data_IF_964340550336
#
_entry.id   IF_964340550336
#
_cell.length_a   1.000
_cell.length_b   1.000
_cell.length_c   1.000
_cell.angle_alpha   90.00
_cell.angle_beta   90.00
_cell.angle_gamma   90.00
#
_symmetry.space_group_name_H-M   'P 1'
#
loop_
_entity.id
_entity.type
_entity.pdbx_description
1 polymer ?
#
# COMPACT_ATOMS: atom_id res chain seq x y z
N UNK A 1 32.59 2.65 -7.64
CA UNK A 1 31.36 1.39 -7.27
C UNK A 1 30.50 1.68 -8.58
N UNK A 2 29.92 0.61 -8.56
CA UNK A 2 29.44 0.23 -10.14
C UNK A 2 28.24 0.73 -9.94
N UNK A 3 27.46 1.29 -10.41
CA UNK A 3 25.76 1.44 -10.45
C UNK A 3 24.91 0.87 -11.77
N UNK A 4 24.44 0.14 -11.66
CA UNK A 4 23.74 -0.98 -12.76
C UNK A 4 22.72 -0.65 -12.47
N UNK A 5 21.80 0.10 -13.76
CA UNK A 5 20.33 0.38 -13.79
C UNK A 5 19.68 -0.66 -14.31
N UNK A 6 20.70 -1.45 -15.32
CA UNK A 6 19.44 -2.65 -15.77
C UNK A 6 19.04 -3.92 -14.82
N UNK A 7 20.34 -4.07 -14.40
CA UNK A 7 19.98 -5.32 -13.14
C UNK A 7 18.83 -5.09 -11.90
N UNK A 8 18.87 -3.72 -11.89
CA UNK A 8 18.21 -3.33 -10.67
C UNK A 8 16.60 -3.23 -11.33
N UNK A 9 16.47 -2.42 -12.20
CA UNK A 9 15.17 -2.44 -13.46
C UNK A 9 14.72 -3.66 -13.27
N UNK A 10 15.43 -4.89 -13.85
CA UNK A 10 15.09 -6.65 -14.44
C UNK A 10 14.69 -7.12 -12.97
N UNK A 11 15.30 -6.89 -11.61
CA UNK A 11 15.22 -7.29 -10.48
C UNK A 11 13.81 -7.12 -10.32
N UNK A 12 13.40 -5.34 -9.80
CA UNK A 12 12.14 -4.82 -9.47
C UNK A 12 11.02 -5.24 -10.34
N UNK A 13 11.13 -5.26 -11.92
CA UNK A 13 9.72 -5.68 -12.67
C UNK A 13 9.48 -7.74 -12.46
N UNK A 14 10.55 -8.16 -12.20
CA UNK A 14 10.39 -9.62 -11.13
C UNK A 14 9.87 -9.50 -10.54
N UNK A 15 10.18 -9.09 -8.96
CA UNK A 15 9.02 -8.66 -7.77
C UNK A 15 7.55 -8.28 -8.31
N UNK A 16 7.55 -7.54 -8.88
CA UNK A 16 6.76 -6.86 -9.46
C UNK A 16 5.25 -7.63 -10.58
N UNK A 17 5.54 -8.69 -10.99
CA UNK A 17 5.44 -10.19 -11.78
C UNK A 17 4.79 -10.98 -10.72
N UNK A 18 6.23 -11.20 -9.46
CA UNK A 18 5.50 -12.73 -8.72
C UNK A 18 4.79 -11.97 -8.07
N UNK A 19 4.48 -10.45 -7.33
CA UNK A 19 3.31 -10.09 -6.47
C UNK A 19 1.87 -10.87 -7.22
N UNK A 20 1.51 -11.37 -6.43
CA UNK A 20 -0.32 -12.16 -6.48
C UNK A 20 -1.00 -11.11 -6.34
N UNK A 21 -2.28 -10.50 -6.89
CA UNK A 21 -3.29 -9.76 -6.85
C UNK A 21 -4.25 -10.56 -5.55
N UNK A 22 -3.72 -10.48 -4.69
CA UNK A 22 -4.78 -11.42 -3.51
C UNK A 22 -6.09 -11.18 -3.26
N UNK A 23 -6.54 -10.23 -3.93
CA UNK A 23 -7.95 -9.95 -3.82
C UNK A 23 -8.28 -9.90 -5.38
N UNK A 24 -7.85 -10.34 -6.03
CA UNK A 24 -8.06 -10.74 -7.27
C UNK A 24 -8.53 -9.34 -8.26
N UNK A 25 -8.29 -8.11 -7.68
CA UNK A 25 -8.34 -6.76 -8.10
C UNK A 25 -6.97 -6.26 -8.75
N UNK A 26 -7.55 -6.34 -10.57
CA UNK A 26 -6.88 -5.77 -11.16
C UNK A 26 -6.34 -4.02 -10.93
N UNK A 27 -6.83 -3.36 -10.07
CA UNK A 27 -6.90 -1.98 -9.78
C UNK A 27 -5.75 -1.38 -9.04
N UNK A 28 -4.44 -2.01 -8.96
CA UNK A 28 -3.63 -1.45 -7.89
C UNK A 28 -2.97 -0.96 -8.49
N UNK A 29 -2.39 0.27 -8.61
CA UNK A 29 -1.47 0.76 -9.34
C UNK A 29 0.41 0.72 -8.71
N UNK A 30 0.93 -0.01 -9.80
CA UNK A 30 1.58 -0.47 -9.81
C UNK A 30 3.08 0.76 -9.55
N UNK A 31 3.80 0.92 -8.65
CA UNK A 31 4.25 2.08 -8.74
C UNK A 31 6.16 1.94 -8.21
N UNK A 32 7.15 2.09 -9.25
CA UNK A 32 8.35 2.19 -8.77
C UNK A 32 9.22 3.57 -8.25
N UNK A 33 9.56 3.67 -7.22
CA UNK A 33 10.52 4.75 -6.91
C UNK A 33 11.96 4.81 -7.07
N UNK A 34 12.43 5.12 -7.95
CA UNK A 34 13.80 5.13 -8.38
C UNK A 34 14.40 6.13 -7.85
N UNK A 35 15.37 5.75 -6.92
CA UNK A 35 16.86 7.18 -6.34
C UNK A 35 18.20 6.59 -6.81
N UNK A 36 18.66 7.94 -7.80
CA UNK A 36 20.02 7.83 -7.29
C UNK A 36 21.20 9.25 -6.88
N UNK A 37 22.04 8.83 -6.91
CA UNK A 37 23.23 9.84 -6.58
C UNK A 37 24.33 9.93 -7.80
N UNK A 38 23.91 9.48 -8.36
CA UNK A 38 25.25 8.82 -9.64
C UNK A 38 24.60 8.51 -10.86
N UNK A 39 25.58 8.64 -11.91
CA UNK A 39 25.65 7.87 -13.36
C UNK A 39 25.46 6.30 -13.55
N UNK A 40 24.44 6.28 -14.00
CA UNK A 40 25.06 4.09 -14.70
C UNK A 40 26.57 3.99 -15.43
N UNK A 41 26.52 2.37 -14.47
CA UNK A 41 27.95 2.57 -15.17
C UNK A 41 27.94 1.16 -15.89
N UNK A 42 26.32 1.13 -16.64
CA UNK A 42 25.87 0.15 -17.17
C UNK A 42 26.37 0.20 -19.37
N UNK A 43 27.37 -1.05 -19.38
CA UNK A 43 28.21 -1.21 -20.37
C UNK A 43 27.18 -0.49 -21.98
N UNK A 44 25.94 -0.02 -21.58
CA UNK A 44 25.10 0.42 -22.57
C UNK A 44 23.73 1.09 -22.20
N UNK A 45 23.35 2.55 -21.98
CA UNK A 45 22.08 2.67 -21.52
C UNK A 45 20.69 2.05 -22.07
N UNK A 46 21.00 1.54 -23.38
CA UNK A 46 19.50 0.94 -24.12
C UNK A 46 18.91 0.16 -23.30
N UNK A 47 19.90 -0.82 -22.77
CA UNK A 47 19.61 -1.66 -22.02
C UNK A 47 18.55 -1.63 -20.79
N UNK A 48 18.86 -0.28 -20.10
CA UNK A 48 17.61 0.03 -18.90
C UNK A 48 16.10 0.32 -19.38
N UNK A 49 16.33 0.89 -20.72
CA UNK A 49 15.20 1.00 -21.29
C UNK A 49 14.34 -0.22 -22.10
N UNK A 50 15.16 -0.81 -22.65
CA UNK A 50 14.77 -2.22 -23.16
C UNK A 50 14.10 -3.25 -21.68
N UNK A 51 14.99 -2.59 -20.46
CA UNK A 51 14.48 -3.58 -19.14
C UNK A 51 13.08 -3.01 -18.87
N UNK A 52 13.05 -1.73 -18.73
CA UNK A 52 11.96 -1.00 -18.60
C UNK A 52 10.32 -1.66 -19.52
N UNK A 53 10.88 -1.62 -20.84
CA UNK A 53 10.29 -2.11 -21.87
C UNK A 53 9.43 -3.49 -21.62
N UNK A 54 9.58 -4.03 -21.46
CA UNK A 54 10.28 -6.04 -21.29
C UNK A 54 9.20 -6.16 -20.27
N UNK A 55 9.39 -5.43 -18.98
CA UNK A 55 9.12 -5.61 -17.68
C UNK A 55 7.44 -5.50 -18.08
N UNK A 56 7.51 -3.76 -18.02
CA UNK A 56 6.14 -3.36 -18.25
C UNK A 56 5.15 -3.58 -19.19
N UNK A 57 5.86 -4.78 -20.40
CA UNK A 57 4.80 -5.04 -21.18
C UNK A 57 3.83 -6.23 -20.61
N UNK A 58 4.83 -6.97 -19.90
CA UNK A 58 4.26 -8.18 -19.32
C UNK A 58 3.24 -7.80 -18.25
N UNK A 59 3.51 -6.34 -17.08
CA UNK A 59 1.97 -6.09 -16.40
C UNK A 59 1.34 -4.92 -17.05
N UNK A 60 1.06 -5.15 -18.60
CA UNK A 60 -0.16 -4.28 -19.54
C UNK A 60 0.14 -2.68 -19.29
N UNK A 61 1.03 -2.54 -18.91
CA UNK A 61 1.79 -1.46 -19.03
C UNK A 61 0.99 -0.40 -17.75
N UNK A 62 0.99 -1.29 -16.78
CA UNK A 62 0.36 -0.64 -15.02
C UNK A 62 1.25 0.03 -14.63
N UNK A 63 2.68 0.01 -14.82
CA UNK A 63 3.77 0.35 -13.85
C UNK A 63 4.00 1.92 -14.18
N UNK A 64 4.02 2.42 -12.82
CA UNK A 64 4.45 4.20 -13.23
C UNK A 64 6.01 4.12 -12.59
N UNK A 65 6.90 4.73 -13.24
CA UNK A 65 8.13 5.07 -12.38
C UNK A 65 8.56 6.12 -11.86
N UNK A 66 8.76 6.61 -10.90
CA UNK A 66 8.47 7.95 -10.46
C UNK A 66 10.63 8.08 -10.34
N UNK A 67 11.21 9.07 -10.68
CA UNK A 67 12.85 9.01 -10.82
C UNK A 67 13.38 10.53 -9.93
N UNK A 68 14.34 10.19 -9.04
CA UNK A 68 14.61 10.74 -8.25
C UNK A 68 16.14 10.93 -8.54
N UNK A 69 16.64 12.11 -8.56
CA UNK A 69 18.02 12.22 -8.85
C UNK A 69 18.64 13.17 -7.62
N UNK A 70 19.50 12.71 -6.71
CA UNK A 70 20.37 13.71 -5.48
C UNK A 70 21.76 14.08 -5.86
N UNK A 71 22.09 14.89 -5.19
CA UNK A 71 23.82 15.48 -4.88
C UNK A 71 23.94 16.04 -6.82
N UNK A 72 25.13 15.33 -7.17
CA UNK A 72 25.91 15.16 -8.54
C UNK A 72 24.44 15.14 -9.38
N UNK A 73 23.91 14.45 -9.24
CA UNK A 73 22.73 14.13 -10.30
C UNK A 73 22.16 15.47 -11.10
N UNK A 74 21.71 16.62 -10.03
CA UNK A 74 21.64 17.66 -10.16
C UNK A 74 22.42 18.61 -11.34
N UNK A 75 23.33 18.90 -11.30
CA UNK A 75 24.68 19.12 -12.46
C UNK A 75 24.72 18.12 -13.56
N UNK A 76 24.50 16.74 -13.55
CA UNK A 76 24.87 15.88 -14.56
C UNK A 76 23.44 16.04 -15.84
N UNK A 77 23.61 16.35 -16.72
CA UNK A 77 22.52 16.54 -17.50
C UNK A 77 22.81 15.20 -18.50
N UNK A 78 23.60 14.19 -18.27
CA UNK A 78 23.44 13.20 -19.02
C UNK A 78 22.56 12.37 -18.28
N UNK A 79 22.82 12.02 -16.77
CA UNK A 79 21.75 10.94 -16.24
C UNK A 79 20.41 11.57 -16.23
N UNK A 80 20.40 13.36 -15.44
CA UNK A 80 18.92 13.99 -15.59
C UNK A 80 18.18 13.10 -17.35
N UNK A 81 19.21 13.10 -18.02
CA UNK A 81 18.79 13.20 -19.55
C UNK A 81 17.82 11.07 -19.08
N UNK A 82 18.64 10.25 -18.91
CA UNK A 82 18.41 9.19 -18.69
C UNK A 82 16.90 8.86 -17.68
N UNK A 83 17.38 10.04 -16.59
CA UNK A 83 16.14 9.04 -15.31
C UNK A 83 15.00 9.96 -16.39
N UNK A 84 14.82 10.55 -16.51
CA UNK A 84 13.51 11.22 -17.53
C UNK A 84 13.00 10.69 -18.54
N UNK A 85 14.17 9.89 -19.34
CA UNK A 85 13.57 8.94 -20.12
C UNK A 85 13.31 7.51 -19.62
N UNK A 86 13.48 6.94 -18.29
CA UNK A 86 13.18 6.10 -17.55
C UNK A 86 11.64 6.24 -17.01
N UNK A 87 11.20 7.59 -16.75
CA UNK A 87 10.28 8.21 -15.80
C UNK A 87 9.30 8.17 -16.83
N UNK A 88 9.36 8.58 -17.89
CA UNK A 88 8.30 8.85 -19.23
C UNK A 88 8.56 7.45 -19.95
N UNK A 89 9.22 6.34 -19.37
CA UNK A 89 9.35 5.46 -20.57
C UNK A 89 9.08 5.26 -21.71
N UNK A 90 10.24 6.18 -22.38
CA UNK A 90 9.89 6.61 -23.65
C UNK A 90 10.04 5.61 -24.55
N UNK A 91 11.02 4.57 -24.04
CA UNK A 91 10.90 3.24 -25.32
C UNK A 91 9.85 2.27 -24.66
N UNK A 92 8.77 2.42 -25.50
CA UNK A 92 7.40 1.71 -25.34
C UNK A 92 6.96 0.53 -26.31
N UNK A 93 6.31 -0.50 -25.64
CA UNK A 93 5.43 -1.17 -26.32
C UNK A 93 4.00 -1.11 -26.15
N UNK A 94 2.83 -0.55 -26.86
CA UNK A 94 1.67 -0.25 -26.32
C UNK A 94 0.50 -1.44 -26.91
N UNK A 95 1.17 -2.53 -27.28
CA UNK A 95 0.37 -3.40 -27.78
C UNK A 95 -0.82 -3.46 -26.91
N UNK A 96 -0.08 -3.92 -25.56
CA UNK A 96 -1.25 -4.23 -24.10
C UNK A 96 -1.76 -3.86 -23.59
N UNK A 97 -1.63 -2.03 -23.99
CA UNK A 97 -2.27 -1.23 -22.68
C UNK A 97 -1.53 0.27 -23.11
N UNK A 98 -1.90 1.73 -22.89
CA UNK A 98 -1.00 2.26 -23.20
C UNK A 98 -0.23 2.62 -21.82
N UNK A 99 1.09 3.29 -22.23
CA UNK A 99 2.05 3.17 -20.76
C UNK A 99 1.75 4.41 -20.23
N UNK A 100 1.98 4.19 -18.94
CA UNK A 100 1.49 5.76 -18.03
C UNK A 100 2.99 6.07 -17.67
N UNK A 101 3.39 7.54 -17.94
CA UNK A 101 4.27 8.27 -17.56
C UNK A 101 4.28 8.77 -16.21
N UNK A 102 5.47 8.42 -15.39
CA UNK A 102 6.24 9.37 -13.94
C UNK A 102 6.44 10.55 -14.42
N UNK A 103 7.20 10.80 -13.43
CA UNK A 103 7.95 12.04 -13.24
C UNK A 103 9.49 11.68 -12.66
N UNK A 104 10.42 12.48 -13.30
CA UNK A 104 11.72 12.99 -12.49
C UNK A 104 11.64 13.97 -11.65
N UNK A 105 12.00 13.59 -10.22
CA UNK A 105 12.61 15.26 -9.37
C UNK A 105 14.35 14.90 -8.98
N UNK A 106 14.61 16.14 -9.12
CA UNK A 106 16.00 16.72 -8.30
C UNK A 106 15.93 16.85 -6.96
N UNK A 107 16.56 16.57 -6.54
CA UNK A 107 16.82 16.53 -5.09
C UNK A 107 17.96 17.43 -4.21
N UNK A 108 18.14 18.64 -4.90
CA UNK A 108 19.03 19.48 -4.71
C UNK A 108 19.75 19.12 -3.33
N UNK A 109 18.92 19.18 -2.48
CA UNK A 109 19.84 18.87 -1.20
C UNK A 109 19.15 17.64 -0.57
N UNK A 110 20.00 16.84 0.05
CA UNK A 110 19.98 15.48 0.59
C UNK A 110 18.85 16.01 1.88
N UNK A 111 19.10 17.35 2.77
CA UNK A 111 18.27 17.47 4.17
C UNK A 111 16.59 17.35 4.07
N UNK A 112 16.28 17.38 2.47
CA UNK A 112 15.12 17.92 1.68
C UNK A 112 14.48 16.19 1.36
N UNK A 113 15.41 15.39 0.92
CA UNK A 113 14.98 14.16 0.61
C UNK A 113 13.78 13.58 1.14
N UNK A 114 13.83 13.58 2.72
CA UNK A 114 12.43 13.13 2.48
C UNK A 114 11.29 13.93 2.25
N UNK A 115 11.53 15.02 2.50
CA UNK A 115 10.07 15.80 2.33
C UNK A 115 10.05 15.60 0.30
N UNK A 116 10.54 15.72 -0.10
CA UNK A 116 10.57 15.48 -1.87
C UNK A 116 9.88 14.30 -1.97
N UNK A 117 10.80 13.04 -1.47
CA UNK A 117 10.36 11.88 -1.95
C UNK A 117 8.99 11.40 -1.37
N UNK A 118 8.59 12.35 -0.37
CA UNK A 118 6.96 12.12 0.55
C UNK A 118 5.98 12.75 -0.29
N UNK A 119 6.26 13.58 -1.16
CA UNK A 119 5.17 13.80 -2.20
C UNK A 119 5.00 12.84 -3.24
N UNK A 120 5.22 12.12 -3.95
CA UNK A 120 5.28 10.82 -4.41
C UNK A 120 3.33 10.59 -4.80
N UNK A 121 3.47 10.97 -3.66
CA UNK A 121 1.50 10.81 -2.98
C UNK A 121 0.18 11.62 -4.19
N UNK A 122 1.39 13.12 -4.44
CA UNK A 122 0.74 14.53 -5.59
C UNK A 122 0.27 13.62 -6.85
N UNK A 123 1.63 12.45 -7.47
CA UNK A 123 1.12 12.19 -8.45
C UNK A 123 -0.39 11.24 -9.01
N UNK A 124 -0.76 10.36 -8.12
CA UNK A 124 -1.78 9.80 -7.35
C UNK A 124 -2.94 10.60 -7.23
N UNK A 125 -2.64 11.69 -6.71
CA UNK A 125 -3.97 12.90 -5.94
C UNK A 125 -5.01 13.09 -6.86
N UNK A 126 -4.83 12.73 -7.99
CA UNK A 126 -5.81 13.15 -8.83
C UNK A 126 -6.91 12.69 -9.03
N UNK A 127 -7.89 11.58 -8.06
CA UNK A 127 -8.80 10.97 -8.18
C UNK A 127 -9.96 11.86 -7.06
N UNK A 128 -10.70 12.37 -7.02
CA UNK A 128 -11.79 13.23 -6.06
C UNK A 128 -12.27 11.46 -5.28
N UNK A 129 -11.88 11.47 -4.15
CA UNK A 129 -12.13 10.68 -3.25
C UNK A 129 -12.89 11.78 -2.27
N UNK A 130 -13.99 11.31 -2.51
CA UNK A 130 -15.36 12.07 -1.51
C UNK A 130 -16.03 11.06 -0.32
N UNK A 131 -15.24 10.14 -0.19
CA UNK A 131 -15.90 9.60 0.33
C UNK A 131 -14.49 8.90 2.11
N UNK A 132 -14.75 9.07 3.38
CA UNK A 132 -13.95 9.32 4.05
C UNK A 132 -13.74 7.85 3.95
N UNK A 133 -12.74 7.38 4.54
CA UNK A 133 -11.01 6.35 4.81
C UNK A 133 -11.41 5.65 6.07
N UNK A 134 -11.45 4.73 6.71
CA UNK A 134 -11.01 4.22 7.56
C UNK A 134 -9.54 3.81 7.68
N UNK A 135 -8.67 4.56 8.64
CA UNK A 135 -7.33 3.69 8.68
C UNK A 135 -7.55 2.50 9.87
N UNK A 136 -6.13 1.86 9.38
CA UNK A 136 -6.39 0.23 10.25
C UNK A 136 -5.66 1.09 11.59
N UNK A 137 -5.93 0.00 12.24
CA UNK A 137 -5.92 0.74 13.63
C UNK A 137 -4.45 0.97 14.52
N UNK A 138 -3.66 1.76 15.16
CA UNK A 138 -2.46 2.08 15.40
C UNK A 138 -2.00 2.63 16.67
N UNK A 139 -1.10 3.12 17.29
CA UNK A 139 -1.03 3.14 18.81
C UNK A 139 -0.81 4.89 18.32
N UNK A 140 -1.58 6.25 19.00
CA UNK A 140 -1.15 7.13 19.27
C UNK A 140 -0.44 7.83 19.73
N UNK A 141 0.61 8.14 18.83
CA UNK A 141 1.77 9.13 19.59
C UNK A 141 1.50 9.91 20.79
N UNK A 142 0.26 10.45 20.77
CA UNK A 142 0.30 12.09 21.82
C UNK A 142 -0.31 10.50 23.44
N UNK A 143 -0.64 9.58 22.92
CA UNK A 143 -0.85 8.96 24.04
C UNK A 143 -2.28 8.89 24.58
N UNK A 144 -3.12 8.97 23.30
CA UNK A 144 -4.51 8.12 22.96
C UNK A 144 -4.47 7.11 23.70
N UNK A 145 -3.47 5.88 23.21
CA UNK A 145 -3.66 4.56 22.83
C UNK A 145 -4.02 4.21 21.96
N UNK A 146 -4.35 2.75 21.64
CA UNK A 146 -4.94 2.24 20.39
C UNK A 146 -6.07 3.12 19.67
N UNK A 147 -5.67 3.37 18.59
CA UNK A 147 -6.94 4.23 17.75
C UNK A 147 -6.85 3.94 16.42
N UNK A 148 -8.17 4.02 15.86
CA UNK A 148 -8.57 4.25 14.42
C UNK A 148 -9.24 5.59 14.30
N UNK A 149 -8.66 6.07 12.74
CA UNK A 149 -8.51 7.32 12.78
C UNK A 149 -9.70 7.48 11.17
N UNK A 150 -10.37 8.37 11.19
CA UNK A 150 -11.70 8.63 9.92
C UNK A 150 -11.06 9.94 9.24
N UNK A 151 -10.53 9.59 8.23
CA UNK A 151 -10.02 10.53 7.17
C UNK A 151 -10.71 10.81 5.68
N UNK A 152 -10.75 12.48 5.27
CA UNK A 152 -11.26 12.68 4.44
C UNK A 152 -10.43 13.43 4.16
N UNK A 153 -9.92 13.89 2.40
CA UNK A 153 -9.22 14.72 1.59
C UNK A 153 -10.22 15.20 1.23
N UNK A 154 -9.07 16.89 1.87
CA UNK A 154 -9.74 18.08 1.35
C UNK A 154 -9.15 18.72 -0.01
N UNK A 155 -10.32 19.20 -1.06
CA UNK A 155 -10.15 19.63 -2.26
C UNK A 155 -10.37 21.15 -2.50
N UNK A 156 -9.10 21.83 -2.90
CA UNK A 156 -9.42 22.94 -3.51
C UNK A 156 -9.37 23.43 -4.93
N UNK A 157 -10.67 23.77 -5.66
CA UNK A 157 -10.20 23.73 -7.38
C UNK A 157 -9.38 22.85 -7.87
N UNK A 158 -10.37 21.34 -7.60
CA UNK A 158 -9.58 19.85 -8.27
C UNK A 158 -8.31 19.59 -8.07
N UNK A 159 -7.40 20.33 -6.79
CA UNK A 159 -6.35 19.92 -5.99
C UNK A 159 -6.47 19.42 -4.42
N UNK A 160 -6.06 18.26 -4.02
CA UNK A 160 -5.94 17.79 -2.75
C UNK A 160 -4.86 19.24 -2.08
N UNK A 161 -5.58 19.87 -1.05
CA UNK A 161 -4.84 20.69 -0.05
C UNK A 161 -4.15 20.26 1.02
N UNK A 162 -5.08 18.98 1.32
CA UNK A 162 -4.52 18.19 3.10
C UNK A 162 -5.69 17.34 3.09
N UNK A 163 -5.44 16.06 4.41
CA UNK A 163 -6.63 15.54 5.37
C UNK A 163 -6.77 15.96 5.97
N UNK A 164 -7.88 15.66 6.42
CA UNK A 164 -8.56 15.91 7.62
C UNK A 164 -9.01 14.46 8.27
N UNK A 165 -8.58 14.83 9.54
CA UNK A 165 -8.98 13.02 9.84
C UNK A 165 -9.45 13.53 11.46
N UNK A 166 -10.40 12.36 12.31
CA UNK A 166 -10.83 12.51 13.42
C UNK A 166 -10.49 10.80 13.81
N UNK A 167 -9.82 11.06 15.12
CA UNK A 167 -9.43 9.98 15.77
C UNK A 167 -10.55 9.73 16.55
N UNK A 168 -10.49 8.05 16.86
CA UNK A 168 -11.33 7.24 17.76
C UNK A 168 -10.70 6.59 18.35
N UNK A 169 -10.78 6.54 19.88
CA UNK A 169 -10.49 4.85 20.33
C UNK A 169 -11.00 3.76 20.11
N UNK A 170 -9.97 3.15 19.98
CA UNK A 170 -10.86 1.77 19.72
C UNK A 170 -11.12 0.57 21.23
N UNK A 171 -10.89 1.56 22.33
CA UNK A 171 -11.94 1.60 23.12
C UNK A 171 -13.29 1.82 23.25
N UNK A 172 -13.79 3.27 22.89
CA UNK A 172 -15.02 3.68 22.88
C UNK A 172 -15.58 2.91 21.51
N UNK A 173 -15.10 2.39 20.40
CA UNK A 173 -15.91 1.60 19.46
C UNK A 173 -15.72 0.25 19.35
N UNK A 174 -15.22 -0.55 20.47
CA UNK A 174 -14.96 -1.58 20.39
C UNK A 174 -15.82 -2.22 22.07
N UNK A 175 -16.34 -1.70 22.96
CA UNK A 175 -16.32 -2.15 24.78
C UNK A 175 -17.51 -2.86 24.55
N UNK A 176 -18.56 -2.48 23.52
CA UNK A 176 -19.85 -3.51 23.69
C UNK A 176 -19.44 -4.84 22.91
N UNK A 177 -18.42 -5.23 21.82
CA UNK A 177 -17.51 -6.16 21.00
C UNK A 177 -17.23 -6.77 22.26
N UNK A 178 -16.26 -6.03 22.76
CA UNK A 178 -14.81 -6.49 23.95
C UNK A 178 -16.01 -7.36 25.57
N UNK A 179 -17.60 -6.75 25.75
CA UNK A 179 -18.24 -7.41 26.89
C UNK A 179 -19.11 -7.97 26.43
N UNK A 180 -19.19 -8.46 25.42
CA UNK A 180 -20.55 -8.90 24.87
C UNK A 180 -20.66 -9.89 25.74
N UNK A 181 -21.78 -10.85 26.58
CA UNK A 181 -21.98 -11.36 27.44
C UNK A 181 -23.60 -12.14 27.13
N UNK A 182 -23.44 -13.35 26.51
CA UNK A 182 -24.91 -13.91 26.33
C UNK A 182 -24.68 -15.42 26.33
N UNK A 183 -23.74 -15.68 27.75
CA UNK A 183 -23.69 -16.80 28.25
C UNK A 183 -22.05 -17.32 27.72
N UNK A 184 -21.72 -18.61 28.32
CA UNK A 184 -20.38 -19.37 28.25
C UNK A 184 -19.98 -19.26 26.73
N UNK A 185 -21.02 -19.90 26.02
CA UNK A 185 -20.73 -20.84 25.07
C UNK A 185 -20.86 -19.43 23.61
N UNK A 186 -21.10 -17.86 23.88
CA UNK A 186 -21.34 -17.14 22.50
C UNK A 186 -20.40 -16.10 22.55
N UNK A 187 -19.76 -15.52 22.20
CA UNK A 187 -18.79 -14.28 21.55
C UNK A 187 -19.30 -13.72 20.43
N UNK A 188 -18.34 -12.48 20.41
CA UNK A 188 -18.48 -11.56 19.42
C UNK A 188 -17.03 -11.37 19.14
N UNK A 189 -16.64 -11.28 17.64
CA UNK A 189 -15.60 -11.11 17.36
C UNK A 189 -15.80 -10.10 15.58
N UNK A 190 -14.42 -9.15 15.45
CA UNK A 190 -14.55 -8.37 14.51
C UNK A 190 -13.20 -8.68 13.56
N UNK A 191 -13.37 -8.78 12.49
CA UNK A 191 -12.19 -8.47 11.12
C UNK A 191 -12.50 -7.04 10.40
N UNK A 192 -11.85 -6.87 9.85
CA UNK A 192 -11.51 -5.70 9.06
C UNK A 192 -12.00 -6.37 7.45
N UNK A 193 -11.62 -5.83 6.49
CA UNK A 193 -12.11 -6.48 5.44
C UNK A 193 -11.03 -7.52 4.10
N UNK A 194 -9.53 -7.56 5.19
CA UNK A 194 -8.68 -8.24 4.42
C UNK A 194 -8.89 -9.44 5.35
N UNK A 195 -9.67 -9.82 6.36
CA UNK A 195 -9.66 -10.64 7.42
C UNK A 195 -8.14 -10.80 8.82
N UNK A 196 -8.02 -9.87 8.73
CA UNK A 196 -7.19 -9.42 10.23
C UNK A 196 -8.19 -9.12 10.88
N UNK A 197 -7.53 -10.14 12.47
CA UNK A 197 -8.95 -9.84 13.45
C UNK A 197 -8.25 -8.90 14.03
N UNK A 198 -9.25 -7.81 14.36
CA UNK A 198 -9.30 -6.89 15.13
C UNK A 198 -9.73 -7.23 17.16
N UNK A 199 -10.64 -7.91 17.41
CA UNK A 199 -11.26 -8.58 17.99
C UNK A 199 -11.50 -9.79 18.37
N UNK A 200 -11.00 -10.83 19.06
CA UNK A 200 -11.22 -12.15 19.30
C UNK A 200 -10.80 -12.82 20.73
N UNK A 201 -12.08 -13.20 21.56
CA UNK A 201 -11.61 -14.02 23.05
C UNK A 201 -9.57 -14.81 23.27
N UNK A 202 -9.69 -14.79 22.02
CA UNK A 202 -8.10 -15.73 22.08
C UNK A 202 -7.63 -15.01 21.90
N UNK A 203 -7.54 -13.77 21.93
CA UNK A 203 -6.41 -12.42 21.33
C UNK A 203 -6.41 -11.53 23.06
N UNK A 204 -5.27 -11.14 23.21
CA UNK A 204 -5.21 -9.89 24.12
C UNK A 204 -6.35 -8.86 23.67
N UNK A 205 -6.66 -8.09 24.65
CA UNK A 205 -7.61 -7.45 24.40
C UNK A 205 -6.75 -5.82 23.84
N UNK A 206 -7.40 -5.45 22.71
CA UNK A 206 -6.81 -4.25 21.83
C UNK A 206 -6.15 -3.23 22.85
N UNK A 207 -6.90 -3.27 23.80
CA UNK A 207 -5.95 -2.06 24.70
C UNK A 207 -4.99 -1.65 25.46
N UNK A 208 -4.73 -3.50 25.73
CA UNK A 208 -3.29 -3.75 26.58
C UNK A 208 -2.43 -3.52 25.84
N UNK A 209 -2.04 -3.27 24.27
CA UNK A 209 -1.09 -3.38 23.77
C UNK A 209 -0.23 -2.19 23.81
N UNK A 210 0.74 -2.31 24.26
CA UNK A 210 1.80 -0.76 24.23
C UNK A 210 2.75 -0.79 23.22
N UNK A 211 2.81 -2.31 21.91
CA UNK A 211 3.62 -2.13 20.88
C UNK A 211 3.16 -2.07 19.36
N UNK A 212 3.59 -2.06 18.55
CA UNK A 212 3.15 -2.77 17.40
C UNK A 212 2.32 -3.85 16.90
N UNK A 213 1.12 -3.51 16.32
CA UNK A 213 -0.04 -4.31 16.34
C UNK A 213 0.11 -5.75 15.58
N UNK A 214 0.10 -6.67 16.21
CA UNK A 214 0.31 -7.86 15.11
C UNK A 214 -1.14 -8.29 15.01
N UNK A 215 -1.62 -7.97 13.55
CA UNK A 215 -2.84 -8.63 12.68
C UNK A 215 -2.84 -9.84 12.81
N UNK A 216 -3.17 -10.80 13.62
CA UNK A 216 -3.80 -12.26 13.58
C UNK A 216 -4.41 -12.80 12.13
N UNK A 217 -4.64 -13.52 11.18
CA UNK A 217 -5.81 -13.76 10.67
C UNK A 217 -6.75 -14.17 11.26
N UNK A 218 -8.25 -14.07 10.81
CA UNK A 218 -9.13 -14.83 12.03
C UNK A 218 -9.52 -16.58 11.14
N UNK A 219 -8.50 -16.87 10.22
CA UNK A 219 -8.52 -18.19 9.55
C UNK A 219 -7.79 -18.89 10.92
N UNK A 220 -6.75 -18.54 11.69
CA UNK A 220 -5.93 -18.45 12.57
C UNK A 220 -6.49 -19.03 13.81
N UNK A 221 -7.92 -18.41 14.25
CA UNK A 221 -8.43 -18.45 15.22
C UNK A 221 -9.58 -19.04 15.73
N UNK A 222 -10.63 -19.14 14.49
CA UNK A 222 -11.80 -20.72 14.44
C UNK A 222 -11.58 -21.20 13.84
N UNK A 223 -11.70 -22.04 14.25
CA UNK A 223 -11.27 -23.80 13.61
C UNK A 223 -12.31 -24.68 12.96
N UNK A 224 -13.58 -24.38 12.75
CA UNK A 224 -14.45 -24.96 11.77
C UNK A 224 -14.11 -24.91 10.83
N UNK A 225 -14.36 -25.42 9.63
CA UNK A 225 -14.15 -25.41 7.89
C UNK A 225 -15.05 -25.33 7.25
N UNK A 226 -16.44 -24.64 8.20
CA UNK A 226 -17.31 -24.14 7.50
C UNK A 226 -17.29 -22.24 7.38
N UNK A 227 -15.77 -21.83 8.06
CA UNK A 227 -15.62 -20.81 8.67
C UNK A 227 -15.03 -19.67 7.13
N UNK A 228 -14.32 -20.49 6.09
CA UNK A 228 -14.00 -19.48 5.10
C UNK A 228 -15.11 -18.54 4.01
N UNK A 229 -16.31 -19.78 4.04
CA UNK A 229 -17.61 -19.10 3.28
C UNK A 229 -17.69 -17.79 4.30
N UNK A 230 -17.88 -17.80 5.24
CA UNK A 230 -18.81 -16.78 6.01
C UNK A 230 -17.41 -15.94 6.69
N UNK A 231 -16.24 -15.92 6.22
CA UNK A 231 -15.36 -15.02 6.23
C UNK A 231 -15.08 -14.11 5.06
N UNK A 232 -15.02 -14.99 3.93
CA UNK A 232 -15.15 -14.53 2.58
C UNK A 232 -16.64 -12.89 2.47
N UNK A 233 -17.63 -14.09 2.67
CA UNK A 233 -18.96 -12.86 2.98
C UNK A 233 -18.81 -12.06 3.71
N UNK A 234 -18.19 -12.16 5.35
CA UNK A 234 -18.01 -10.88 5.95
C UNK A 234 -16.97 -9.84 5.51
N UNK A 235 -16.22 -10.22 4.95
CA UNK A 235 -14.93 -9.14 4.11
C UNK A 235 -15.65 -8.61 2.92
N UNK A 236 -16.55 -9.21 2.60
CA UNK A 236 -17.45 -7.95 1.63
C UNK A 236 -18.32 -7.77 2.18
N UNK A 237 -18.63 -7.30 3.46
CA UNK A 237 -19.46 -6.44 3.98
C UNK A 237 -20.98 -7.07 3.87
N UNK A 238 -21.49 -8.59 4.26
CA UNK A 238 -22.88 -8.84 3.27
C UNK A 238 -23.21 -9.30 5.02
N UNK A 239 -24.45 -9.36 5.50
CA UNK A 239 -24.88 -9.48 6.53
C UNK A 239 -25.64 -10.88 6.34
N UNK A 240 -25.83 -11.82 7.30
CA UNK A 240 -26.36 -13.22 7.50
C UNK A 240 -26.23 -13.95 8.82
N UNK A 241 -26.74 -15.06 8.78
CA UNK A 241 -27.21 -15.98 9.65
C UNK A 241 -26.52 -17.63 9.44
N UNK A 242 -25.70 -18.54 9.18
CA UNK A 242 -25.97 -19.51 9.29
C UNK A 242 -25.69 -20.70 10.74
N UNK A 243 -25.96 -21.55 10.48
CA UNK A 243 -25.95 -22.74 11.22
C UNK A 243 -25.13 -23.59 11.15
N UNK A 244 -24.24 -24.10 12.12
CA UNK A 244 -22.84 -25.26 11.23
C UNK A 244 -22.41 -25.82 12.19
N UNK A 245 -22.21 -27.15 11.89
CA UNK A 245 -21.88 -28.34 12.79
C UNK A 245 -20.65 -27.75 13.85
N UNK A 246 -20.59 -27.94 15.12
CA UNK A 246 -19.73 -27.24 16.21
C UNK A 246 -18.50 -28.00 16.10
N UNK A 247 -16.71 -27.25 15.16
CA UNK A 247 -15.58 -28.36 15.09
C UNK A 247 -14.81 -28.28 16.49
N UNK A 248 -15.50 -27.43 17.21
CA UNK A 248 -15.15 -27.66 18.66
C UNK A 248 -15.13 -28.69 19.49
N UNK A 249 -14.37 -29.88 19.53
CA UNK A 249 -13.78 -30.46 20.84
C UNK A 249 -13.05 -29.88 21.43
#
# INVERSE_FOLDING_TARGET
ENTNYTAAIETVFNLLLDSVDLDGNEARDKVILFLTDGTPTDANTSTIFEAIMNGNTKLKNKVVILTYGIGSVATDESTQQILTKMANQTIRDETNGKVREGTFTVVEDALNLRQTMSSYYQYFSRSTYDSPIIATPYIDALGLGLVTSICLPVHHKGTIKGVACVDMTMTDLLTDITYFNDGDQAYAFMIDNKGRTIVHPSLPRPFVMKNDILFVPISNLERTAAKEGIIEEMKRGTSGKRIIESGRV
#
